data_IF_294584562746
#
_entry.id   IF_294584562746
#
_cell.length_a   1.000
_cell.length_b   1.000
_cell.length_c   1.000
_cell.angle_alpha   90.00
_cell.angle_beta   90.00
_cell.angle_gamma   90.00
#
_symmetry.space_group_name_H-M   'P 1'
#
loop_
_entity.id
_entity.type
_entity.pdbx_description
1 polymer ?
#
# COMPACT_ATOMS: atom_id res chain seq x y z
N UNK A 1 13.40 -11.82 -12.56
CA UNK A 1 14.78 -10.68 -12.70
C UNK A 1 14.71 -9.87 -13.33
N UNK A 2 14.28 -8.77 -13.06
CA UNK A 2 13.73 -7.47 -13.62
C UNK A 2 15.24 -6.41 -13.55
N UNK A 3 16.14 -6.89 -12.91
CA UNK A 3 17.47 -6.45 -12.56
C UNK A 3 17.02 -4.86 -12.36
N UNK A 4 16.38 -4.46 -11.67
CA UNK A 4 16.13 -3.64 -10.67
C UNK A 4 16.22 -3.93 -8.97
N UNK A 5 17.15 -3.35 -8.49
CA UNK A 5 17.13 -3.61 -6.68
C UNK A 5 16.29 -3.68 -6.13
N UNK A 6 15.84 -4.36 -5.68
CA UNK A 6 14.72 -4.39 -4.60
C UNK A 6 15.60 -4.19 -3.04
N UNK A 7 15.27 -2.94 -2.72
CA UNK A 7 15.62 -2.41 -1.04
C UNK A 7 14.70 -3.64 -0.04
N UNK A 8 13.29 -3.38 0.37
CA UNK A 8 12.88 -3.82 1.08
C UNK A 8 11.14 -4.44 0.50
N UNK A 9 10.49 -4.98 1.13
CA UNK A 9 8.72 -5.16 0.96
C UNK A 9 7.98 -4.73 1.74
N UNK A 10 7.61 -3.51 1.93
CA UNK A 10 6.84 -3.07 3.30
C UNK A 10 5.17 -3.33 2.96
N UNK A 11 4.52 -4.04 3.93
CA UNK A 11 3.31 -3.51 4.32
C UNK A 11 2.84 -2.21 4.66
N UNK A 12 1.69 -1.64 4.02
CA UNK A 12 1.07 -0.18 4.28
C UNK A 12 -0.56 -0.10 4.63
N UNK A 13 -0.40 1.45 4.98
CA UNK A 13 -2.45 1.57 4.79
C UNK A 13 -2.78 0.57 6.24
N UNK A 14 -4.40 0.34 5.18
CA UNK A 14 -5.19 -0.23 6.35
C UNK A 14 -4.69 -2.00 7.16
N UNK A 15 -4.24 -2.36 6.10
CA UNK A 15 -3.43 -3.32 6.31
C UNK A 15 -2.69 -3.78 7.62
N UNK A 16 -2.10 -2.94 7.04
CA UNK A 16 -0.45 -2.39 8.71
C UNK A 16 -1.67 -1.66 9.88
N UNK A 17 -2.52 -1.08 9.75
CA UNK A 17 -2.92 -0.58 10.79
C UNK A 17 -3.48 -1.76 11.90
N UNK A 18 -4.17 -2.62 11.02
CA UNK A 18 -5.10 -3.80 11.31
C UNK A 18 -3.67 -4.26 12.34
N UNK A 19 -2.74 -4.82 11.73
CA UNK A 19 -1.96 -5.95 12.36
C UNK A 19 -1.45 -5.17 14.12
N UNK A 20 -1.39 -3.58 13.87
CA UNK A 20 -1.58 -2.92 15.35
C UNK A 20 -2.38 -2.65 16.14
N UNK A 21 -4.08 -2.83 15.45
CA UNK A 21 -5.34 -2.58 16.21
C UNK A 21 -5.29 -3.46 17.01
N UNK A 22 -5.50 -3.72 18.37
CA UNK A 22 -5.69 -4.50 19.08
C UNK A 22 -7.02 -5.17 19.62
N UNK A 23 -8.30 -4.77 18.08
CA UNK A 23 -9.69 -5.31 18.01
C UNK A 23 -9.59 -5.33 16.61
N UNK A 24 -10.89 -6.41 16.77
CA UNK A 24 -11.35 -6.62 15.11
C UNK A 24 -12.49 -5.67 14.51
N UNK A 25 -12.65 -4.74 14.80
CA UNK A 25 -12.83 -3.11 14.46
C UNK A 25 -12.60 -2.57 13.58
N UNK A 26 -11.27 -2.70 12.82
CA UNK A 26 -10.42 -2.23 12.07
C UNK A 26 -10.34 -3.06 10.29
N UNK A 27 -11.53 -3.15 9.62
CA UNK A 27 -11.02 -4.09 8.80
C UNK A 27 -10.83 -3.20 7.54
N UNK A 28 -9.80 -4.08 6.88
CA UNK A 28 -9.15 -3.70 5.91
C UNK A 28 -9.72 -3.76 4.42
N UNK A 29 -9.81 -3.09 3.41
CA UNK A 29 -10.25 -3.33 2.23
C UNK A 29 -9.77 -4.04 1.57
N UNK A 30 -8.11 -3.49 1.32
CA UNK A 30 -7.19 -4.06 0.36
C UNK A 30 -5.59 -3.84 1.18
N UNK A 31 -4.80 -4.78 0.46
CA UNK A 31 -3.60 -5.15 0.88
C UNK A 31 -2.61 -4.40 -0.06
N UNK A 32 -1.98 -3.08 0.96
CA UNK A 32 -1.22 -2.52 0.09
C UNK A 32 0.50 -2.77 0.19
N UNK A 33 1.01 -3.34 -0.92
CA UNK A 33 2.34 -3.63 -0.99
C UNK A 33 3.44 -2.44 -1.49
N UNK A 34 4.29 -1.70 -0.80
CA UNK A 34 5.11 -0.97 -1.35
C UNK A 34 7.05 -1.52 -1.55
N UNK A 35 7.08 -1.53 -2.53
CA UNK A 35 8.63 -1.56 -3.25
C UNK A 35 9.10 -0.43 -3.51
N UNK A 36 10.35 0.01 -2.63
CA UNK A 36 11.14 1.14 -2.99
C UNK A 36 12.22 0.36 -3.74
N UNK A 37 11.90 1.00 -4.72
CA UNK A 37 13.38 0.55 -5.75
C UNK A 37 13.48 2.20 -6.49
N UNK A 38 14.72 2.71 -7.39
CA UNK A 38 15.13 3.00 -7.98
C UNK A 38 14.29 2.99 -9.68
N UNK A 39 13.75 3.95 -9.91
CA UNK A 39 12.61 4.52 -11.26
C UNK A 39 13.46 5.80 -12.15
N UNK A 40 14.46 5.84 -12.36
CA UNK A 40 15.44 6.82 -12.93
C UNK A 40 14.86 7.05 -14.30
N UNK A 41 14.30 6.01 -15.31
CA UNK A 41 14.11 5.94 -16.65
C UNK A 41 13.08 5.50 -16.70
N UNK A 42 12.25 5.99 -17.92
CA UNK A 42 10.99 5.50 -18.19
C UNK A 42 10.77 3.66 -18.56
N UNK A 43 12.30 3.62 -18.84
CA UNK A 43 12.41 2.35 -18.97
C UNK A 43 12.41 1.20 -18.16
N UNK A 44 12.45 1.63 -16.79
CA UNK A 44 12.63 1.31 -15.49
C UNK A 44 11.06 0.90 -15.27
N UNK A 45 9.98 1.50 -15.54
CA UNK A 45 8.38 1.36 -15.53
C UNK A 45 8.24 0.34 -16.13
N UNK A 46 8.66 -0.05 -17.49
CA UNK A 46 8.34 -1.23 -17.86
C UNK A 46 8.75 -2.42 -17.95
N UNK A 47 10.07 -2.67 -16.88
CA UNK A 47 10.98 -3.42 -16.47
C UNK A 47 9.87 -4.00 -15.33
N UNK A 48 9.53 -3.32 -14.54
CA UNK A 48 8.31 -3.41 -13.67
C UNK A 48 7.17 -3.92 -13.76
N UNK A 49 6.57 -3.58 -14.91
CA UNK A 49 4.94 -3.77 -15.86
C UNK A 49 5.62 -5.60 -16.12
N UNK A 50 6.51 -5.41 -17.03
CA UNK A 50 7.12 -7.24 -17.52
C UNK A 50 7.21 -8.27 -16.61
N UNK A 51 8.07 -7.92 -15.36
CA UNK A 51 7.93 -8.44 -13.72
C UNK A 51 6.79 -8.63 -13.51
N UNK A 52 6.06 -8.04 -13.46
CA UNK A 52 4.72 -7.97 -12.58
C UNK A 52 3.71 -9.63 -13.47
N UNK A 53 3.97 -8.96 -14.67
CA UNK A 53 3.11 -9.66 -15.61
C UNK A 53 3.73 -11.28 -15.99
N UNK A 54 4.74 -11.21 -15.65
CA UNK A 54 5.37 -12.42 -15.51
C UNK A 54 5.64 -13.02 -14.27
N UNK A 55 5.51 -12.61 -12.96
CA UNK A 55 5.03 -13.00 -11.76
C UNK A 55 3.18 -13.82 -11.60
N UNK A 56 2.55 -12.91 -12.47
CA UNK A 56 1.20 -13.22 -12.20
C UNK A 56 1.06 -14.50 -13.28
N UNK A 57 1.72 -14.86 -14.70
CA UNK A 57 1.69 -15.82 -15.36
C UNK A 57 2.44 -16.94 -14.59
N UNK A 58 3.32 -16.86 -13.59
CA UNK A 58 3.97 -18.07 -12.87
C UNK A 58 3.12 -18.04 -11.61
N UNK A 59 2.07 -17.35 -10.85
CA UNK A 59 1.46 -17.86 -10.14
C UNK A 59 -0.19 -18.39 -10.35
N UNK A 60 0.19 -18.48 -11.95
CA UNK A 60 -1.01 -19.60 -12.52
C UNK A 60 -0.80 -20.97 -12.01
N UNK A 61 -1.90 -21.66 -11.80
CA UNK A 61 -1.97 -22.82 -11.37
C UNK A 61 -1.21 -23.95 -13.13
N UNK A 62 -0.33 -24.61 -12.37
CA UNK A 62 0.17 -26.03 -13.52
C UNK A 62 -0.91 -26.42 -14.36
N UNK A 63 -2.10 -26.57 -13.97
CA UNK A 63 -3.28 -27.20 -14.89
C UNK A 63 -3.85 -26.38 -15.79
N UNK A 64 -3.28 -24.90 -15.92
CA UNK A 64 -3.74 -23.97 -16.75
C UNK A 64 -3.13 -24.53 -18.14
N UNK A 65 -4.06 -24.87 -19.37
CA UNK A 65 -3.37 -25.48 -20.35
C UNK A 65 -3.12 -23.30 -21.75
N UNK A 66 -1.94 -24.12 -22.10
CA UNK A 66 -1.51 -22.87 -22.89
C UNK A 66 -1.07 -21.56 -22.65
N UNK A 67 -0.27 -21.78 -21.22
CA UNK A 67 0.40 -20.45 -20.56
C UNK A 67 1.01 -19.39 -21.55
N UNK A 68 1.74 -20.08 -22.47
CA UNK A 68 1.75 -19.36 -23.64
C UNK A 68 1.49 -18.73 -24.96
N UNK A 69 -0.03 -18.77 -24.43
CA UNK A 69 -1.11 -18.20 -25.16
C UNK A 69 -1.27 -16.91 -24.83
N UNK A 70 -1.29 -16.96 -23.49
CA UNK A 70 -1.42 -15.68 -22.49
C UNK A 70 -1.19 -14.60 -23.03
N UNK A 71 -1.53 -13.47 -23.19
CA UNK A 71 -0.84 -12.34 -23.50
C UNK A 71 -0.97 -11.52 -22.11
N UNK A 72 0.25 -10.56 -22.19
CA UNK A 72 0.09 -9.55 -20.98
C UNK A 72 -1.32 -8.56 -21.44
N UNK A 73 -1.64 -8.15 -22.30
CA UNK A 73 -3.20 -7.34 -22.10
C UNK A 73 -4.55 -8.98 -21.31
N UNK A 74 -4.60 -10.02 -22.04
CA UNK A 74 -5.42 -11.00 -21.10
C UNK A 74 -5.19 -10.68 -19.92
N UNK A 75 -3.80 -10.76 -19.22
CA UNK A 75 -3.24 -10.47 -17.48
C UNK A 75 -4.03 -9.61 -17.24
N UNK A 76 -3.80 -8.59 -17.85
CA UNK A 76 -4.06 -6.86 -17.70
C UNK A 76 -5.90 -6.91 -17.22
N UNK A 77 -6.33 -7.69 -18.55
CA UNK A 77 -7.76 -7.32 -18.41
C UNK A 77 -8.43 -8.72 -17.20
N UNK A 78 -7.87 -9.28 -16.65
CA UNK A 78 -8.56 -10.75 -15.75
C UNK A 78 -7.91 -9.81 -14.43
N UNK A 79 -7.06 -9.44 -14.49
CA UNK A 79 -6.51 -9.71 -13.16
C UNK A 79 -6.33 -8.22 -12.44
N UNK A 80 -5.73 -7.37 -13.40
CA UNK A 80 -5.29 -5.84 -13.04
C UNK A 80 -7.09 -4.74 -13.03
N UNK A 81 -6.64 -4.24 -11.88
CA UNK A 81 -8.09 -2.69 -11.84
C UNK A 81 -7.62 -2.08 -12.32
N UNK A 82 -6.10 -2.06 -11.77
CA UNK A 82 -5.93 -0.07 -12.15
C UNK A 82 -4.69 -0.62 -12.65
N UNK A 83 -3.91 0.40 -13.59
CA UNK A 83 -2.50 0.78 -13.68
C UNK A 83 -2.44 2.08 -13.50
N UNK A 84 -1.35 2.91 -12.59
CA UNK A 84 -1.07 4.09 -12.66
C UNK A 84 0.74 4.16 -12.57
N UNK A 85 1.09 5.02 -13.83
CA UNK A 85 2.36 5.25 -13.60
C UNK A 85 2.56 7.23 -13.40
N UNK A 86 3.19 7.74 -12.39
CA UNK A 86 3.68 8.92 -11.87
C UNK A 86 4.96 9.32 -12.03
N UNK A 87 5.52 10.20 -13.14
CA UNK A 87 7.27 10.27 -13.66
C UNK A 87 7.19 12.16 -13.30
N UNK A 88 6.45 12.97 -13.04
CA UNK A 88 7.10 14.20 -12.68
C UNK A 88 7.22 14.33 -11.09
N UNK A 89 6.82 15.57 -10.19
CA UNK A 89 7.41 15.43 -8.92
C UNK A 89 7.72 13.98 -8.39
N UNK A 90 6.31 13.13 -8.28
CA UNK A 90 6.65 12.04 -7.86
C UNK A 90 7.03 10.96 -8.87
N UNK A 91 7.76 10.09 -8.53
CA UNK A 91 7.98 8.56 -9.11
C UNK A 91 7.83 7.32 -8.68
N UNK A 92 6.81 6.67 -9.23
CA UNK A 92 5.74 5.69 -8.54
C UNK A 92 4.93 5.24 -9.80
N UNK A 93 4.87 3.99 -9.73
CA UNK A 93 3.89 2.80 -10.23
C UNK A 93 2.86 2.66 -9.50
N UNK A 94 1.53 1.73 -9.74
CA UNK A 94 0.86 1.15 -9.25
C UNK A 94 0.20 0.17 -9.87
N UNK A 95 0.07 -1.16 -9.41
CA UNK A 95 -0.84 -2.41 -10.07
C UNK A 95 -1.81 -2.91 -8.87
N UNK A 96 -3.10 -2.34 -9.15
CA UNK A 96 -4.08 -3.25 -8.46
C UNK A 96 -4.38 -4.10 -8.47
N UNK A 97 -4.44 -5.33 -8.13
CA UNK A 97 -4.79 -7.16 -8.61
C UNK A 97 -5.65 -6.64 -7.42
N UNK A 98 -7.03 -7.66 -8.49
CA UNK A 98 -8.22 -7.97 -7.88
C UNK A 98 -8.88 -9.24 -8.38
N UNK A 99 -9.68 -10.14 -7.42
CA UNK A 99 -10.22 -11.08 -7.79
C UNK A 99 -11.67 -10.91 -7.56
N UNK A 100 -12.36 -11.93 -7.87
CA UNK A 100 -14.08 -11.78 -7.35
C UNK A 100 -14.13 -12.04 -5.73
N UNK A 101 -13.27 -13.16 -5.35
CA UNK A 101 -13.40 -13.63 -4.18
C UNK A 101 -12.66 -13.24 -2.95
N UNK A 102 -11.69 -12.13 -3.37
CA UNK A 102 -10.59 -11.57 -2.59
C UNK A 102 -10.76 -10.13 -2.09
N UNK A 103 -9.26 -10.17 -1.22
CA UNK A 103 -9.17 -8.35 -1.29
C UNK A 103 -8.33 -8.26 -2.05
N UNK A 104 -8.54 -6.10 -2.79
CA UNK A 104 -7.60 -5.99 -3.52
C UNK A 104 -6.53 -6.15 -3.15
N UNK A 105 -5.24 -6.29 -3.88
CA UNK A 105 -3.82 -6.13 -3.44
C UNK A 105 -3.25 -4.89 -4.14
N UNK A 106 -2.60 -3.56 -3.84
CA UNK A 106 -2.12 -2.46 -4.23
C UNK A 106 -0.54 -3.15 -4.28
N UNK A 107 0.15 -3.40 -5.64
CA UNK A 107 1.72 -3.13 -5.61
C UNK A 107 2.09 -1.59 -6.25
N UNK A 108 2.53 -0.94 -5.11
CA UNK A 108 3.56 0.05 -5.16
C UNK A 108 4.86 -0.28 -5.33
N UNK A 109 5.23 0.03 -6.52
CA UNK A 109 6.77 0.07 -6.95
C UNK A 109 7.20 2.09 -6.73
N UNK A 110 7.97 2.18 -5.77
CA UNK A 110 7.97 3.89 -5.51
C UNK A 110 9.57 4.09 -5.15
N UNK A 111 10.11 5.21 -5.92
CA UNK A 111 11.58 5.69 -6.13
C UNK A 111 11.40 7.01 -4.85
N UNK A 112 10.18 7.94 -5.59
CA UNK A 112 9.85 9.28 -5.10
C UNK A 112 7.95 9.67 -4.76
N UNK A 113 7.52 9.36 -3.66
CA UNK A 113 6.11 9.35 -3.94
C UNK A 113 6.13 10.67 -2.19
N UNK A 114 5.66 11.71 -2.77
CA UNK A 114 5.08 12.88 -1.69
C UNK A 114 3.57 12.99 -1.26
N UNK A 115 3.02 12.75 -0.50
CA UNK A 115 1.90 13.10 0.21
C UNK A 115 1.51 14.59 0.47
N UNK A 116 0.41 15.15 0.07
CA UNK A 116 0.10 16.26 0.39
C UNK A 116 -0.29 16.48 1.86
N UNK A 117 -1.14 15.81 1.72
CA UNK A 117 -1.97 15.39 3.53
C UNK A 117 -1.88 13.53 3.50
N UNK A 118 -1.78 13.55 5.08
CA UNK A 118 -1.29 11.93 5.61
C UNK A 118 -2.39 12.03 7.00
N UNK A 119 -3.06 10.80 7.21
CA UNK A 119 -3.62 10.29 8.70
C UNK A 119 -2.83 9.80 9.14
N UNK A 120 -2.69 9.78 10.58
CA UNK A 120 -1.94 8.94 11.88
C UNK A 120 -2.28 7.52 11.26
N UNK A 121 -4.14 7.03 11.32
CA UNK A 121 -4.38 5.74 10.75
C UNK A 121 -3.54 5.00 9.89
N UNK A 122 -2.95 5.63 8.43
CA UNK A 122 -2.07 5.55 7.41
C UNK A 122 -0.68 5.36 7.68
N UNK A 123 -0.47 5.68 8.87
CA UNK A 123 0.69 6.27 9.29
C UNK A 123 2.00 4.45 9.41
N UNK A 124 1.40 3.65 9.35
CA UNK A 124 2.67 2.72 10.01
C UNK A 124 2.78 1.70 8.36
N UNK A 125 4.42 1.25 8.49
CA UNK A 125 4.27 1.01 7.37
C UNK A 125 5.52 -0.75 8.49
N UNK A 126 5.43 -2.37 7.87
CA UNK A 126 5.76 -2.87 8.08
C UNK A 126 6.86 -3.99 7.11
N UNK A 127 7.86 -3.82 7.80
CA UNK A 127 8.92 -4.51 7.11
C UNK A 127 8.97 -6.23 6.96
N UNK A 128 8.66 -6.64 5.71
CA UNK A 128 7.98 -7.92 5.34
C UNK A 128 9.65 -8.78 5.09
N UNK A 129 10.41 -8.24 4.78
CA UNK A 129 11.89 -8.87 4.36
C UNK A 129 12.07 -10.23 5.64
N UNK A 130 12.57 -10.52 6.88
CA UNK A 130 12.39 -11.41 7.36
C UNK A 130 11.15 -12.37 7.77
N UNK A 131 9.84 -12.22 6.62
CA UNK A 131 9.04 -13.28 6.92
C UNK A 131 9.07 -13.79 5.04
N UNK A 132 9.71 -13.18 4.55
CA UNK A 132 10.05 -13.71 3.02
C UNK A 132 11.10 -14.64 3.13
N UNK A 133 12.37 -13.88 3.32
CA UNK A 133 13.60 -14.60 3.45
C UNK A 133 13.69 -16.16 4.46
N UNK A 134 12.48 -15.92 5.53
CA UNK A 134 12.78 -17.01 6.43
C UNK A 134 11.36 -17.50 7.07
N UNK A 135 10.64 -17.89 5.80
CA UNK A 135 9.27 -18.20 6.20
C UNK A 135 9.10 -19.34 6.90
N UNK A 136 9.55 -20.26 7.05
CA UNK A 136 9.98 -20.99 8.93
C UNK A 136 10.34 -20.67 9.92
N UNK A 137 10.46 -19.46 10.11
CA UNK A 137 11.12 -18.76 11.22
C UNK A 137 9.53 -18.16 12.19
N UNK A 138 9.81 -19.74 13.92
CA UNK A 138 8.76 -19.47 14.26
C UNK A 138 8.46 -17.69 14.95
N UNK A 139 9.28 -17.52 15.01
CA UNK A 139 9.78 -15.51 15.62
C UNK A 139 10.13 -14.80 15.11
N UNK A 140 9.89 -14.27 13.62
CA UNK A 140 10.67 -13.39 13.05
C UNK A 140 10.44 -12.31 13.52
N UNK A 141 12.16 -11.46 13.60
CA UNK A 141 11.92 -10.18 14.51
C UNK A 141 11.18 -8.89 12.96
N UNK A 142 10.35 -8.32 13.22
CA UNK A 142 9.34 -7.70 12.18
C UNK A 142 10.18 -6.32 12.74
N UNK A 143 10.48 -5.50 11.79
CA UNK A 143 10.25 -3.77 11.92
C UNK A 143 9.04 -3.73 11.44
N UNK A 144 8.58 -2.71 12.41
CA UNK A 144 7.39 -1.58 12.43
C UNK A 144 8.08 -0.24 12.14
N UNK A 145 7.51 0.90 11.56
CA UNK A 145 7.79 2.45 12.10
C UNK A 145 6.43 3.32 11.14
N UNK A 146 6.35 4.35 11.52
CA UNK A 146 5.76 5.43 11.21
C UNK A 146 6.39 6.23 9.73
N UNK A 147 5.57 6.43 9.11
CA UNK A 147 5.62 7.10 7.51
C UNK A 147 5.55 8.65 8.14
N UNK A 148 5.26 9.46 9.49
CA UNK A 148 5.58 10.20 10.19
C UNK A 148 6.43 10.75 10.95
N UNK A 149 7.28 10.01 11.34
CA UNK A 149 8.62 9.94 12.27
C UNK A 149 8.28 9.02 13.46
N UNK A 150 7.48 9.67 14.30
CA UNK A 150 6.80 8.98 15.58
C UNK A 150 5.77 7.59 15.88
N UNK A 151 6.10 7.33 16.12
CA UNK A 151 5.67 5.46 15.87
C UNK A 151 4.50 5.13 17.01
N UNK A 152 5.08 5.99 18.43
CA UNK A 152 4.34 5.79 19.43
C UNK A 152 3.32 7.04 19.47
N UNK A 153 3.07 8.11 18.87
CA UNK A 153 2.57 9.04 18.56
C UNK A 153 1.19 8.42 17.90
N UNK A 154 1.86 7.52 16.34
CA UNK A 154 1.34 7.26 15.60
C UNK A 154 0.43 6.07 16.45
N UNK A 155 0.33 5.25 17.06
CA UNK A 155 0.20 4.21 17.63
C UNK A 155 -1.29 4.97 18.65
N UNK A 156 -0.57 5.83 19.57
CA UNK A 156 -1.84 6.46 20.24
C UNK A 156 -2.61 7.11 19.51
N UNK A 157 -2.10 7.60 18.40
CA UNK A 157 -3.50 7.94 17.82
C UNK A 157 -4.56 7.21 17.18
N UNK A 158 -3.74 5.88 16.56
CA UNK A 158 -4.70 4.88 16.30
C UNK A 158 -5.58 4.08 17.89
N UNK A 159 -5.09 3.95 18.40
CA UNK A 159 -5.68 3.04 19.79
C UNK A 159 -6.84 4.30 20.54
N UNK A 160 -6.92 5.68 20.46
CA UNK A 160 -7.45 6.34 20.86
C UNK A 160 -8.70 7.26 19.78
N UNK A 161 -8.38 6.49 18.82
CA UNK A 161 -9.64 6.67 17.82
C UNK A 161 -9.23 8.21 16.97
N UNK A 162 -7.95 8.73 16.98
CA UNK A 162 -8.13 10.33 16.91
C UNK A 162 -7.31 10.48 14.81
N UNK A 163 -7.65 11.26 14.54
CA UNK A 163 -7.34 12.07 12.81
C UNK A 163 -6.35 12.79 13.38
N UNK A 164 -4.53 12.81 12.74
CA UNK A 164 -4.29 13.63 13.31
C UNK A 164 -3.85 14.07 11.64
N UNK A 165 -3.18 15.36 10.76
CA UNK A 165 -3.20 15.73 9.56
C UNK A 165 -2.66 16.83 9.71
N UNK A 166 -1.13 17.00 8.61
CA UNK A 166 -0.34 17.92 9.02
C UNK A 166 -0.79 19.46 8.36
N UNK A 167 -1.87 18.77 7.13
CA UNK A 167 -2.11 19.54 5.91
C UNK A 167 -3.91 19.41 5.78
N UNK A 168 -4.69 19.37 6.73
CA UNK A 168 -5.76 19.12 6.56
C UNK A 168 -6.82 19.91 5.14
N UNK A 169 -6.40 21.29 5.26
CA UNK A 169 -6.75 21.87 4.11
C UNK A 169 -6.75 21.56 2.69
N UNK A 170 -5.52 20.18 2.86
CA UNK A 170 -5.36 20.04 1.51
C UNK A 170 -6.46 18.48 0.78
N UNK A 171 -6.88 17.77 1.92
CA UNK A 171 -7.66 16.68 1.98
C UNK A 171 -8.89 17.30 1.04
N UNK A 172 -8.58 16.43 -0.46
CA UNK A 172 -9.53 16.22 -1.39
C UNK A 172 -9.88 14.69 -2.06
N UNK A 173 -10.95 14.50 -2.71
CA UNK A 173 -11.47 13.22 -3.16
C UNK A 173 -11.55 12.12 -2.19
N UNK A 174 -10.67 11.18 -2.67
CA UNK A 174 -11.03 9.77 -1.96
C UNK A 174 -10.08 10.19 -0.05
N UNK A 175 -9.20 11.12 -0.40
CA UNK A 175 -8.89 11.44 1.39
C UNK A 175 -10.05 12.36 1.79
N UNK A 176 -10.80 12.87 1.41
CA UNK A 176 -11.96 13.32 2.46
C UNK A 176 -12.76 12.73 2.57
N UNK A 177 -13.48 11.77 1.93
CA UNK A 177 -14.48 10.60 1.63
C UNK A 177 -13.98 9.62 2.88
N UNK A 178 -12.76 9.57 2.71
CA UNK A 178 -11.89 8.89 4.24
C UNK A 178 -12.24 9.27 5.20
N UNK A 179 -11.75 10.42 5.31
CA UNK A 179 -11.57 11.28 6.69
C UNK A 179 -13.20 11.16 7.06
N UNK A 180 -13.73 11.89 5.96
CA UNK A 180 -15.26 11.88 6.69
C UNK A 180 -15.91 9.92 7.19
N UNK A 181 -15.70 9.03 6.60
CA UNK A 181 -15.89 7.59 7.06
C UNK A 181 -15.26 7.49 8.16
N UNK A 182 -14.19 7.98 8.93
CA UNK A 182 -13.46 7.86 9.77
C UNK A 182 -14.34 8.58 11.21
N UNK A 183 -14.81 9.38 10.26
CA UNK A 183 -15.37 10.54 11.70
C UNK A 183 -17.03 9.32 12.31
N UNK A 184 -17.28 9.25 11.23
CA UNK A 184 -18.64 8.01 11.27
C UNK A 184 -18.87 6.74 11.69
N UNK A 185 -17.02 6.77 11.99
CA UNK A 185 -16.89 5.12 12.68
C UNK A 185 -16.16 5.61 14.74
N UNK A 186 -15.73 6.71 14.59
CA UNK A 186 -15.99 6.66 15.96
C UNK A 186 -14.55 7.55 16.40
N UNK A 187 -13.69 7.93 15.13
CA UNK A 187 -12.78 8.69 15.40
C UNK A 187 -13.10 10.33 15.38
N UNK A 188 -11.83 10.72 15.98
CA UNK A 188 -12.22 12.39 16.23
C UNK A 188 -10.93 12.98 15.70
N UNK A 189 -11.13 14.16 15.41
CA UNK A 189 -10.27 15.18 14.83
C UNK A 189 -9.21 15.49 16.35
N UNK A 190 -8.06 15.99 15.70
CA UNK A 190 -7.05 16.22 16.77
C UNK A 190 -7.22 17.72 16.52
N UNK A 191 -6.78 18.53 17.69
CA UNK A 191 -6.65 20.28 17.89
C UNK A 191 -6.73 20.67 16.39
N UNK A 192 -5.20 20.17 15.54
CA UNK A 192 -5.15 20.82 14.27
C UNK A 192 -6.18 20.52 13.24
N UNK A 193 -6.73 19.35 13.19
CA UNK A 193 -7.90 19.62 12.63
C UNK A 193 -9.82 19.72 12.84
N UNK A 194 -9.55 20.99 13.75
CA UNK A 194 -11.33 21.12 14.38
C UNK A 194 -11.66 22.08 13.63
N UNK A 195 -10.98 22.97 12.73
CA UNK A 195 -11.45 24.18 11.73
C UNK A 195 -11.88 23.39 10.28
N UNK A 196 -11.36 22.28 9.95
CA UNK A 196 -12.10 21.22 9.04
C UNK A 196 -13.50 20.78 9.27
N UNK A 197 -14.29 20.62 10.61
CA UNK A 197 -15.26 20.02 11.41
C UNK A 197 -16.56 21.37 11.19
N UNK A 198 -16.17 22.58 11.12
CA UNK A 198 -17.00 23.40 10.66
C UNK A 198 -17.68 23.58 9.33
#
# INVERSE_FOLDING_TARGET
DAGLPLLHVKLNGGAASFVFAQSDSFPYSDVDLIFPIALERDSDFERVREAVFDALLQMMPSSTTNKSAITPETLRDVYIRKMVKVTDSDRWSLFSLHNDYGRCIELKFVERMRRAFEFSVDSFQITLDPLIENPNESRPIIRAESMYGDFMQALFHLNKRLIDTRNPEEIRGGGLLKYCHLLTRGFSATSNCRDMEK
#
